data_IF_110033425808
#
_entry.id   IF_110033425808
#
_cell.length_a   1.000
_cell.length_b   1.000
_cell.length_c   1.000
_cell.angle_alpha   90.00
_cell.angle_beta   90.00
_cell.angle_gamma   90.00
#
_symmetry.space_group_name_H-M   'P 1'
#
loop_
_entity.id
_entity.type
_entity.pdbx_description
1 polymer ?
#
# COMPACT_ATOMS: atom_id res chain seq x y z
N UNK A 1 1.50 -8.30 19.69
CA UNK A 1 0.85 -6.90 20.06
C UNK A 1 -0.10 -6.60 19.10
N UNK A 2 -1.26 -5.80 19.94
CA UNK A 2 -2.68 -5.63 19.08
C UNK A 2 -2.48 -3.91 19.31
N UNK A 3 -3.19 -3.64 18.35
CA UNK A 3 -3.24 -2.13 18.31
C UNK A 3 -4.71 -1.83 17.68
N UNK A 4 -5.62 -1.02 18.84
CA UNK A 4 -6.55 -0.76 18.22
C UNK A 4 -7.50 0.48 18.85
N UNK A 5 -8.37 0.92 17.73
CA UNK A 5 -8.70 2.33 18.46
C UNK A 5 -9.96 1.29 19.58
N UNK A 6 -10.11 2.28 20.91
CA UNK A 6 -10.46 2.28 21.43
C UNK A 6 -11.23 2.87 22.14
N UNK A 7 -12.95 3.30 21.82
CA UNK A 7 -13.77 4.31 23.19
C UNK A 7 -13.52 3.88 24.02
N UNK A 8 -12.72 5.61 24.84
CA UNK A 8 -12.38 5.42 26.07
C UNK A 8 -13.58 5.57 26.99
N UNK A 9 -13.50 4.77 28.93
CA UNK A 9 -14.67 4.56 29.28
C UNK A 9 -15.44 6.13 29.36
N UNK A 10 -14.61 7.31 29.01
CA UNK A 10 -15.41 8.71 28.56
C UNK A 10 -16.28 9.19 28.06
N UNK A 11 -16.53 8.15 26.56
CA UNK A 11 -17.54 8.33 25.64
C UNK A 11 -17.04 9.96 24.55
N UNK A 12 -15.75 10.54 24.93
CA UNK A 12 -15.61 11.50 24.15
C UNK A 12 -14.47 11.93 23.40
N UNK A 13 -13.49 11.09 23.32
CA UNK A 13 -12.23 11.31 22.54
C UNK A 13 -11.42 9.77 22.47
N UNK A 14 -11.42 9.47 20.80
CA UNK A 14 -10.64 7.98 20.26
C UNK A 14 -9.16 7.92 21.10
N UNK A 15 -8.76 7.16 21.32
CA UNK A 15 -7.17 7.03 21.63
C UNK A 15 -6.94 5.65 21.08
N UNK A 16 -5.42 5.81 20.76
CA UNK A 16 -4.94 4.56 20.40
C UNK A 16 -4.64 4.14 20.87
N UNK A 17 -4.52 2.86 21.33
CA UNK A 17 -4.20 1.86 22.51
C UNK A 17 -3.23 0.63 21.94
N UNK A 18 -2.07 0.55 22.28
CA UNK A 18 -1.35 -0.43 22.22
C UNK A 18 -0.75 -1.81 23.51
N UNK A 19 -1.10 -2.45 23.42
CA UNK A 19 -0.77 -3.87 24.03
C UNK A 19 -0.46 -5.33 23.53
N UNK A 20 0.01 -6.11 24.82
CA UNK A 20 -0.22 -7.82 24.45
C UNK A 20 -1.35 -8.39 24.75
N UNK A 21 -1.85 -7.87 25.80
CA UNK A 21 -3.21 -8.04 26.22
C UNK A 21 -4.32 -6.86 26.67
N UNK A 22 -5.54 -7.10 27.27
CA UNK A 22 -6.55 -6.06 28.00
C UNK A 22 -6.26 -5.53 28.83
N UNK A 23 -5.39 -5.97 29.75
CA UNK A 23 -5.15 -5.81 31.16
C UNK A 23 -3.25 -5.13 30.70
N UNK A 24 -3.06 -4.70 29.72
CA UNK A 24 -1.61 -4.04 29.56
C UNK A 24 -1.47 -2.81 28.63
N UNK A 25 -2.91 -2.42 28.26
CA UNK A 25 -3.18 -1.77 27.43
C UNK A 25 -2.63 -0.27 27.73
N UNK A 26 -1.59 0.81 27.09
CA UNK A 26 -0.86 1.78 26.94
C UNK A 26 -1.70 2.69 25.93
N UNK A 27 -1.97 4.11 26.18
CA UNK A 27 -2.31 4.78 25.59
C UNK A 27 -0.99 6.15 24.58
N UNK A 28 -0.58 5.79 23.99
CA UNK A 28 0.86 6.38 23.48
C UNK A 28 0.04 7.85 22.75
N UNK A 29 -1.19 7.92 22.17
CA UNK A 29 -1.72 9.13 21.49
C UNK A 29 -2.82 9.25 21.89
N UNK A 30 -3.68 10.18 22.10
CA UNK A 30 -5.19 10.10 21.67
C UNK A 30 -5.61 11.98 21.31
N UNK A 31 -6.70 11.94 20.86
CA UNK A 31 -7.69 13.16 20.48
C UNK A 31 -7.01 14.53 21.50
N UNK A 32 -7.38 15.53 20.91
CA UNK A 32 -7.29 16.81 21.71
C UNK A 32 -5.58 16.86 22.11
N UNK A 33 -4.56 15.95 22.26
CA UNK A 33 -3.23 15.90 22.29
C UNK A 33 -2.48 16.44 20.82
N UNK A 34 -1.47 17.27 21.49
CA UNK A 34 -0.52 17.75 20.72
C UNK A 34 0.19 16.87 19.66
N UNK A 35 -0.28 17.40 18.42
CA UNK A 35 0.13 16.95 17.46
C UNK A 35 1.12 16.75 16.99
N UNK A 36 2.58 15.97 17.03
CA UNK A 36 4.02 16.20 16.91
C UNK A 36 4.73 16.35 15.33
N UNK A 37 5.11 17.71 14.98
CA UNK A 37 5.87 18.12 13.99
C UNK A 37 4.81 19.18 13.13
N UNK A 38 3.57 19.79 14.50
CA UNK A 38 3.03 20.47 13.85
C UNK A 38 2.50 21.47 15.28
N UNK A 39 1.82 22.67 14.96
CA UNK A 39 1.13 23.66 15.60
C UNK A 39 -0.62 23.10 16.10
N UNK A 40 -1.11 22.35 15.52
CA UNK A 40 -2.31 21.40 15.64
C UNK A 40 -2.20 20.34 16.58
N UNK A 41 -3.84 19.93 17.01
CA UNK A 41 -3.71 18.87 17.85
C UNK A 41 -4.64 17.32 16.94
N UNK A 42 -4.44 16.54 17.48
CA UNK A 42 -5.16 15.18 17.26
C UNK A 42 -6.64 15.26 16.97
N UNK A 43 -7.33 15.45 15.94
CA UNK A 43 -8.93 15.40 16.24
C UNK A 43 -9.64 14.49 15.65
N UNK A 44 -9.35 13.36 15.14
CA UNK A 44 -9.71 12.20 14.55
C UNK A 44 -8.88 11.02 14.30
N UNK A 45 -8.46 10.24 15.31
CA UNK A 45 -7.13 9.45 15.24
C UNK A 45 -8.35 7.93 14.18
N UNK A 46 -7.52 7.63 13.26
CA UNK A 46 -7.88 6.23 12.38
C UNK A 46 -6.82 5.36 12.03
N UNK A 47 -7.43 4.52 13.08
CA UNK A 47 -6.00 3.10 13.07
C UNK A 47 -6.78 2.00 12.46
N UNK A 48 -7.86 2.48 11.65
CA UNK A 48 -7.96 1.05 10.83
C UNK A 48 -6.81 0.87 9.54
N UNK A 49 -5.78 1.95 9.66
CA UNK A 49 -4.65 1.72 8.94
C UNK A 49 -3.59 1.48 9.42
N UNK A 50 -3.48 1.58 10.66
CA UNK A 50 -2.24 1.17 11.55
C UNK A 50 -1.25 -0.04 11.39
N UNK A 51 -0.05 -0.32 10.58
CA UNK A 51 0.72 -0.75 10.56
C UNK A 51 1.68 -1.05 11.46
N UNK A 52 1.61 -2.31 12.66
CA UNK A 52 2.43 -2.41 12.99
C UNK A 52 4.14 -3.26 12.67
N UNK A 53 4.95 -2.55 12.69
CA UNK A 53 6.42 -3.69 12.01
C UNK A 53 6.49 -4.23 13.31
N UNK A 54 7.45 -5.56 13.76
CA UNK A 54 7.76 -6.59 14.25
C UNK A 54 8.85 -5.80 15.65
N UNK A 55 9.23 -4.69 15.69
CA UNK A 55 9.74 -4.04 16.58
C UNK A 55 9.33 -2.71 17.46
N UNK A 56 7.90 -2.48 17.08
CA UNK A 56 7.28 -1.43 17.93
C UNK A 56 7.21 -0.35 17.41
N UNK A 57 7.38 -0.38 15.99
CA UNK A 57 7.06 0.84 14.81
C UNK A 57 6.14 0.91 14.43
N UNK A 58 5.40 2.10 14.34
CA UNK A 58 4.10 2.17 13.88
C UNK A 58 3.67 3.20 13.22
N UNK A 59 2.87 3.48 12.22
CA UNK A 59 2.34 4.56 11.51
C UNK A 59 0.58 4.49 11.47
N UNK A 60 0.35 5.93 11.95
CA UNK A 60 -0.93 6.00 11.68
C UNK A 60 -1.54 7.40 10.92
N UNK A 61 -3.00 7.61 11.01
CA UNK A 61 -3.30 8.93 10.10
C UNK A 61 -4.10 9.81 11.26
N UNK A 62 -4.55 11.30 11.11
CA UNK A 62 -4.92 11.75 12.03
C UNK A 62 -5.49 12.91 11.32
N UNK A 63 -7.26 13.37 11.33
CA UNK A 63 -7.29 14.82 11.08
C UNK A 63 -6.73 15.73 12.06
N UNK A 64 -6.89 16.55 12.38
CA UNK A 64 -6.30 17.88 13.23
C UNK A 64 -7.52 18.90 13.36
N UNK A 65 -7.10 19.27 14.45
CA UNK A 65 -7.35 20.85 14.79
C UNK A 65 -6.86 21.84 15.30
N UNK A 66 -7.65 22.94 15.40
CA UNK A 66 -7.36 23.78 16.44
C UNK A 66 -6.43 25.07 14.98
N UNK A 67 -5.53 25.99 16.28
CA UNK A 67 -5.52 27.01 15.08
C UNK A 67 -4.92 27.13 13.95
N UNK A 68 -4.91 27.90 12.73
CA UNK A 68 -4.59 27.43 11.36
C UNK A 68 -4.96 26.23 10.38
N UNK A 69 -5.68 25.23 11.29
CA UNK A 69 -5.88 23.81 10.42
C UNK A 69 -7.53 24.69 9.92
N UNK A 70 -7.37 23.90 8.49
CA UNK A 70 -8.30 24.30 7.67
C UNK A 70 -8.24 23.08 6.57
N UNK A 71 -9.72 22.88 5.96
CA UNK A 71 -9.92 21.63 5.29
C UNK A 71 -9.03 21.50 3.96
N UNK A 72 -8.06 22.25 3.37
CA UNK A 72 -6.89 22.07 2.95
C UNK A 72 -5.81 21.26 4.00
N UNK A 73 -5.88 21.17 4.62
CA UNK A 73 -4.16 21.15 5.80
C UNK A 73 -4.50 20.18 6.83
N UNK A 74 -5.75 20.04 7.12
CA UNK A 74 -6.20 19.10 8.41
C UNK A 74 -6.14 17.48 8.78
N UNK A 75 -5.02 17.37 7.53
CA UNK A 75 -4.73 15.46 7.65
C UNK A 75 -3.35 15.86 7.59
N UNK A 76 -2.96 14.68 8.61
CA UNK A 76 -1.37 14.09 8.41
C UNK A 76 -1.59 12.47 8.80
N UNK A 77 0.14 12.11 8.44
CA UNK A 77 0.19 11.05 8.60
C UNK A 77 1.78 10.80 9.62
N UNK A 78 1.90 10.32 10.53
CA UNK A 78 2.82 9.89 11.32
C UNK A 78 3.07 8.84 12.00
N UNK A 79 4.89 8.42 11.87
CA UNK A 79 5.26 7.26 11.79
C UNK A 79 6.31 7.10 12.93
N UNK A 80 6.90 6.06 13.62
CA UNK A 80 7.87 6.30 14.65
C UNK A 80 7.22 5.00 15.35
N UNK A 81 8.40 5.17 16.50
CA UNK A 81 7.90 4.41 17.86
C UNK A 81 6.81 5.05 18.90
N UNK A 82 6.40 4.02 19.49
CA UNK A 82 5.26 3.78 20.67
C UNK A 82 5.34 5.11 21.42
N UNK A 83 6.78 5.57 21.56
CA UNK A 83 7.02 7.00 22.38
C UNK A 83 6.85 8.20 21.66
N UNK A 84 7.56 7.94 20.29
CA UNK A 84 8.13 9.06 19.07
C UNK A 84 7.30 8.85 17.77
N UNK A 85 6.97 10.24 17.48
CA UNK A 85 6.45 9.85 16.08
C UNK A 85 6.85 10.85 15.41
N UNK A 86 7.03 11.19 14.27
CA UNK A 86 7.46 11.80 13.35
C UNK A 86 5.81 12.13 12.34
N UNK A 87 5.86 13.44 11.82
CA UNK A 87 5.14 13.81 10.64
C UNK A 87 5.62 13.67 9.43
N UNK A 88 4.85 12.43 8.57
CA UNK A 88 5.68 11.82 7.39
C UNK A 88 5.14 13.10 6.64
N UNK A 89 3.50 12.98 6.09
CA UNK A 89 3.04 14.06 5.48
C UNK A 89 1.74 14.83 6.00
N UNK A 90 1.24 15.85 6.02
CA UNK A 90 0.56 16.67 5.78
C UNK A 90 -0.49 17.23 4.50
N UNK A 91 -1.52 17.33 4.45
CA UNK A 91 -1.91 18.08 3.68
C UNK A 91 -2.21 19.39 3.07
N UNK A 92 -1.78 19.63 1.82
CA UNK A 92 -1.18 20.95 1.55
C UNK A 92 0.21 21.29 1.91
N UNK A 93 0.86 20.25 2.23
CA UNK A 93 2.57 20.88 2.89
C UNK A 93 3.27 19.83 0.90
N UNK A 94 4.00 21.08 0.32
CA UNK A 94 4.39 20.31 -0.20
C UNK A 94 5.00 19.05 -0.43
N UNK A 95 4.48 18.47 -1.54
CA UNK A 95 5.02 16.65 -1.61
C UNK A 95 6.41 16.99 -2.27
N UNK A 96 7.76 15.82 -2.32
CA UNK A 96 8.97 15.94 -2.63
C UNK A 96 8.71 15.12 -3.57
N UNK A 97 9.89 16.02 -4.35
CA UNK A 97 10.12 15.59 -5.84
C UNK A 97 9.13 15.62 -7.27
N UNK A 98 7.52 16.19 -6.31
CA UNK A 98 6.85 17.16 -7.36
C UNK A 98 7.67 18.40 -7.95
N UNK A 99 7.60 18.77 -9.19
CA UNK A 99 7.51 19.98 -9.60
C UNK A 99 5.92 21.00 -9.75
N UNK A 100 6.23 22.40 -9.93
CA UNK A 100 5.44 23.26 -10.26
C UNK A 100 4.20 23.24 -8.65
N UNK A 101 4.75 23.05 -7.41
CA UNK A 101 3.70 23.14 -6.37
C UNK A 101 2.99 22.34 -6.05
N UNK A 102 3.00 21.39 -6.67
CA UNK A 102 2.03 20.18 -5.90
C UNK A 102 2.48 19.65 -4.35
N UNK A 103 1.17 19.56 -4.16
CA UNK A 103 0.89 19.52 -1.95
C UNK A 103 0.28 18.42 -2.11
N UNK A 104 0.73 17.20 -0.92
CA UNK A 104 -0.21 16.05 -0.36
C UNK A 104 -1.79 16.86 -0.22
N UNK A 105 -2.79 15.56 -0.39
CA UNK A 105 -4.07 15.62 -0.04
C UNK A 105 -4.27 14.92 1.02
N UNK A 106 -3.49 13.84 1.56
CA UNK A 106 -3.72 13.24 2.52
C UNK A 106 -5.35 12.86 2.42
N UNK A 107 -5.89 12.02 1.61
CA UNK A 107 -7.47 11.48 1.58
C UNK A 107 -7.31 10.39 2.21
N UNK A 108 -7.90 9.99 3.42
CA UNK A 108 -8.18 9.20 4.23
C UNK A 108 -8.08 7.92 3.91
N UNK A 109 -9.41 7.70 2.71
CA UNK A 109 -10.21 5.94 2.04
C UNK A 109 -8.85 5.64 0.89
N UNK A 110 -7.70 6.01 0.90
CA UNK A 110 -6.58 5.54 0.04
C UNK A 110 -5.28 5.27 0.71
N UNK A 111 -5.28 5.67 1.73
CA UNK A 111 -4.10 5.56 2.20
C UNK A 111 -3.33 4.50 3.06
N UNK A 112 -2.15 3.64 2.24
CA UNK A 112 -2.31 2.73 2.75
C UNK A 112 -0.46 2.99 3.09
N UNK A 113 -0.14 2.79 4.05
CA UNK A 113 1.33 3.06 4.82
C UNK A 113 2.11 1.63 4.96
N UNK A 114 2.43 1.15 5.02
CA UNK A 114 3.12 0.40 5.60
C UNK A 114 4.61 0.80 6.19
N UNK A 115 4.87 0.71 7.78
CA UNK A 115 6.12 1.13 8.00
C UNK A 115 6.85 -0.35 8.09
N UNK A 116 8.21 -0.24 7.91
CA UNK A 116 9.19 -1.48 8.38
C UNK A 116 9.31 -1.52 9.32
N UNK A 117 10.31 -2.45 9.75
CA UNK A 117 11.29 -2.62 10.93
C UNK A 117 12.59 -1.20 10.98
N UNK A 118 13.00 -0.95 9.60
CA UNK A 118 14.18 -0.29 9.39
C UNK A 118 13.33 1.09 9.93
N UNK A 119 12.01 1.56 10.30
CA UNK A 119 11.47 2.46 10.13
C UNK A 119 10.82 3.16 8.93
N UNK A 120 11.16 2.68 8.03
CA UNK A 120 10.73 3.86 6.54
C UNK A 120 9.70 3.53 6.17
N UNK A 121 8.37 4.47 5.74
CA UNK A 121 7.56 4.32 5.81
C UNK A 121 7.34 4.26 3.87
N UNK A 122 6.56 3.46 3.40
CA UNK A 122 5.86 3.88 1.60
C UNK A 122 4.35 4.06 1.56
N UNK A 123 4.19 5.24 0.74
CA UNK A 123 2.84 5.97 1.06
C UNK A 123 2.34 6.51 -0.56
N UNK A 124 0.96 5.54 -0.90
CA UNK A 124 0.22 6.22 -1.79
C UNK A 124 -0.46 7.34 -1.22
N UNK A 125 -0.55 8.28 -1.88
CA UNK A 125 -0.88 9.75 -1.75
C UNK A 125 -1.26 10.31 -2.86
N UNK A 126 -2.49 10.87 -3.03
CA UNK A 126 -2.82 11.92 -4.02
C UNK A 126 -2.28 13.33 -4.12
N UNK A 127 -2.26 14.15 -4.90
CA UNK A 127 -2.02 15.68 -5.43
C UNK A 127 -2.95 16.31 -5.29
N UNK A 128 -2.73 17.61 -5.17
CA UNK A 128 -3.43 18.44 -5.47
C UNK A 128 -2.30 19.89 -5.58
N UNK A 129 -3.07 20.83 -6.90
CA UNK A 129 -2.61 22.21 -7.14
C UNK A 129 -1.94 21.76 -7.93
N UNK A 130 -2.28 22.59 -9.05
CA UNK A 130 -1.10 22.86 -10.54
C UNK A 130 -0.99 21.94 -11.18
N UNK A 131 -1.11 20.48 -11.35
CA UNK A 131 -1.42 19.10 -12.22
C UNK A 131 -2.06 19.20 -13.14
N UNK A 132 -1.82 18.56 -14.33
CA UNK A 132 -3.67 18.80 -15.44
C UNK A 132 -3.79 17.37 -15.78
N UNK A 133 -3.38 16.41 -15.25
CA UNK A 133 -3.93 14.92 -15.35
C UNK A 133 -3.00 14.27 -14.39
N UNK A 134 -1.28 13.94 -13.84
CA UNK A 134 -1.15 13.37 -12.98
C UNK A 134 -1.68 13.49 -11.79
N UNK A 135 -2.37 13.04 -10.42
CA UNK A 135 -2.65 12.95 -9.38
C UNK A 135 -2.09 11.97 -8.43
N UNK A 136 -1.31 11.25 -8.91
CA UNK A 136 -1.07 9.98 -7.44
C UNK A 136 0.69 9.83 -7.99
N UNK A 137 1.43 9.32 -6.18
CA UNK A 137 2.41 8.74 -6.39
C UNK A 137 2.60 8.12 -5.26
N UNK A 138 3.79 7.45 -5.14
CA UNK A 138 4.02 6.69 -4.21
C UNK A 138 5.12 7.21 -3.41
N UNK A 139 5.56 7.49 -2.21
CA UNK A 139 6.74 7.98 -1.45
C UNK A 139 7.34 6.82 -0.16
N UNK A 140 8.71 6.71 -0.54
CA UNK A 140 9.48 5.79 -0.04
C UNK A 140 10.26 6.49 0.92
N UNK A 141 10.98 6.16 2.18
CA UNK A 141 11.87 6.38 2.98
C UNK A 141 11.29 6.71 4.70
N UNK A 142 12.34 7.17 5.04
CA UNK A 142 12.30 7.80 6.80
C UNK A 142 11.29 8.43 6.84
N UNK A 143 10.36 9.00 7.55
CA UNK A 143 9.47 9.89 7.83
C UNK A 143 9.73 11.15 7.59
N UNK A 144 10.83 11.35 7.95
CA UNK A 144 11.36 13.33 8.11
C UNK A 144 11.88 13.06 6.36
N UNK A 145 12.52 12.24 5.85
CA UNK A 145 13.30 11.80 4.09
C UNK A 145 12.78 11.24 3.55
N UNK A 146 11.41 10.79 3.10
CA UNK A 146 10.84 10.46 2.33
C UNK A 146 10.99 10.76 1.39
N UNK A 147 11.11 9.74 0.05
CA UNK A 147 11.05 10.40 -1.61
C UNK A 147 10.25 9.85 -2.56
N UNK A 148 9.82 10.50 -3.12
CA UNK A 148 9.23 10.08 -4.79
C UNK A 148 9.70 8.64 -5.37
N UNK A 149 9.30 7.65 -5.06
CA UNK A 149 9.29 6.88 -5.58
C UNK A 149 8.41 6.11 -7.08
N UNK A 150 7.79 6.23 -7.37
CA UNK A 150 6.71 6.36 -8.61
C UNK A 150 5.66 7.56 -8.64
N UNK A 151 5.28 7.74 -9.74
CA UNK A 151 4.26 8.67 -10.07
C UNK A 151 3.81 8.12 -11.28
N UNK A 152 1.82 8.54 -11.14
CA UNK A 152 1.14 8.31 -12.56
C UNK A 152 1.96 9.68 -13.79
N UNK A 153 2.15 8.83 -15.00
CA UNK A 153 2.04 8.99 -16.00
C UNK A 153 3.73 7.90 -16.29
N UNK A 154 4.41 8.11 -15.26
CA UNK A 154 6.00 7.56 -15.55
C UNK A 154 5.04 6.33 -16.17
N UNK A 155 6.25 6.19 -17.16
CA UNK A 155 7.18 4.32 -17.93
C UNK A 155 6.70 3.67 -16.83
N UNK A 156 6.21 2.15 -17.29
CA UNK A 156 6.20 0.88 -16.88
C UNK A 156 6.97 0.49 -17.41
N UNK A 157 8.14 -0.06 -16.94
CA UNK A 157 9.47 -0.83 -16.75
C UNK A 157 8.66 -2.18 -17.50
N UNK A 158 10.11 -3.05 -18.60
CA UNK A 158 9.35 -3.87 -18.98
C UNK A 158 8.45 -4.21 -19.81
N UNK A 159 7.34 -3.73 -19.90
CA UNK A 159 6.10 -3.70 -21.09
C UNK A 159 6.47 -2.72 -22.12
N UNK A 160 5.80 -3.02 -22.60
CA UNK A 160 5.83 -2.27 -24.76
C UNK A 160 5.86 -0.69 -24.41
N UNK A 161 6.64 -0.34 -25.43
CA UNK A 161 6.99 1.06 -25.48
C UNK A 161 6.05 1.96 -24.92
N UNK A 162 5.85 3.26 -24.75
CA UNK A 162 4.98 4.09 -24.09
C UNK A 162 3.68 3.98 -23.28
N UNK A 163 3.93 2.27 -22.19
CA UNK A 163 2.74 2.09 -21.20
C UNK A 163 3.39 2.72 -19.99
N UNK A 164 2.39 3.75 -19.09
CA UNK A 164 2.73 4.18 -18.24
C UNK A 164 1.57 4.32 -17.04
N UNK A 165 2.12 4.09 -15.83
CA UNK A 165 1.19 4.07 -14.69
C UNK A 165 -0.07 5.19 -14.55
N UNK A 166 -1.26 4.40 -14.51
CA UNK A 166 -2.50 5.30 -14.26
C UNK A 166 -2.76 5.92 -12.72
N UNK A 167 -2.24 4.55 -11.88
CA UNK A 167 -2.76 4.75 -10.55
C UNK A 167 -2.35 3.57 -9.93
N UNK A 168 -1.87 3.77 -8.23
CA UNK A 168 -1.56 2.48 -7.31
C UNK A 168 -2.70 2.23 -5.92
N UNK A 169 -2.85 1.15 -6.39
CA UNK A 169 -4.31 0.69 -5.41
C UNK A 169 -3.98 -0.21 -4.25
N UNK A 170 -2.71 -0.75 -4.08
CA UNK A 170 -2.46 -1.29 -3.61
C UNK A 170 -0.78 -1.58 -2.83
N UNK A 171 0.06 -1.66 -1.53
CA UNK A 171 1.01 -1.68 -1.55
C UNK A 171 1.61 -2.61 -0.56
N UNK A 172 2.58 -3.27 -0.40
CA UNK A 172 3.32 -3.90 0.58
C UNK A 172 4.60 -3.63 1.28
N UNK A 173 5.15 -3.74 1.94
CA UNK A 173 6.63 -3.36 2.45
C UNK A 173 7.19 -4.30 2.79
N UNK A 174 8.46 -5.22 2.62
CA UNK A 174 9.33 -5.38 3.42
C UNK A 174 10.62 -4.42 4.32
N UNK A 175 11.13 -5.52 5.28
CA UNK A 175 12.40 -4.87 6.76
C UNK A 175 13.45 -5.10 5.24
N UNK A 176 13.64 -5.40 4.15
CA UNK A 176 14.82 -5.57 3.05
C UNK A 176 14.85 -4.44 2.46
N UNK A 177 13.39 -3.23 2.38
CA UNK A 177 12.94 -2.21 1.61
C UNK A 177 12.86 -2.46 0.61
N UNK A 178 12.27 -3.66 0.24
CA UNK A 178 11.51 -3.86 -1.06
C UNK A 178 9.97 -3.50 -0.38
N UNK A 179 9.29 -3.42 -2.10
CA UNK A 179 8.49 -3.00 -2.11
C UNK A 179 7.42 -3.70 -2.97
N UNK A 180 6.42 -4.37 -2.57
CA UNK A 180 5.23 -4.75 -4.16
C UNK A 180 3.84 -4.17 -4.37
N UNK A 181 3.29 -3.69 -5.55
CA UNK A 181 2.24 -2.91 -5.11
C UNK A 181 1.50 -3.20 -6.31
N UNK A 182 -0.01 -3.27 -6.37
CA UNK A 182 -1.15 -3.23 -7.87
C UNK A 182 -1.04 -1.85 -8.30
N UNK A 183 -0.66 -1.47 -9.44
CA UNK A 183 -0.70 -0.52 -10.26
C UNK A 183 -1.84 -0.95 -11.46
N UNK A 184 -2.66 0.55 -11.79
CA UNK A 184 -3.26 0.01 -13.03
C UNK A 184 -2.31 1.16 -14.09
N UNK A 185 -2.40 0.64 -15.12
CA UNK A 185 -1.71 1.30 -16.60
C UNK A 185 -3.12 2.40 -16.92
N UNK A 186 -2.20 3.33 -17.84
CA UNK A 186 -2.95 4.26 -18.62
C UNK A 186 -3.44 3.90 -19.70
N UNK A 187 -4.99 3.23 -20.07
CA UNK A 187 -5.51 3.12 -21.46
C UNK A 187 -5.45 4.70 -22.16
N UNK A 188 -5.10 3.51 -23.90
CA UNK A 188 -4.17 4.61 -25.26
C UNK A 188 -2.71 5.14 -24.82
N UNK A 189 -2.27 4.20 -23.66
CA UNK A 189 -0.75 4.59 -24.40
C UNK A 189 0.24 3.14 -24.53
N UNK A 190 0.93 3.09 -25.01
CA UNK A 190 1.36 1.68 -25.14
C UNK A 190 0.25 0.33 -25.46
N UNK A 191 0.42 -0.19 -25.02
CA UNK A 191 -0.76 -1.68 -25.49
C UNK A 191 -1.72 -1.43 -24.44
N UNK A 192 -1.58 -0.61 -23.02
CA UNK A 192 -3.07 -0.88 -22.29
C UNK A 192 -4.60 -0.80 -22.87
N UNK A 193 -5.42 -1.83 -22.21
CA UNK A 193 -6.84 -1.19 -23.15
C UNK A 193 -7.48 -2.03 -20.88
N UNK A 194 -8.66 -1.70 -21.26
CA UNK A 194 -9.30 -1.71 -20.33
C UNK A 194 -9.86 -3.52 -19.75
N UNK A 195 -8.96 -4.54 -20.49
CA UNK A 195 -8.36 -6.01 -19.96
C UNK A 195 -7.49 -6.88 -19.42
N UNK A 196 -6.46 -5.96 -19.71
CA UNK A 196 -5.25 -5.83 -19.50
C UNK A 196 -4.76 -4.84 -18.74
N UNK A 197 -5.49 -3.31 -17.52
CA UNK A 197 -4.74 -2.52 -17.58
C UNK A 197 -4.08 -2.69 -16.09
N UNK A 198 -4.68 -3.84 -15.76
CA UNK A 198 -3.96 -4.34 -13.97
C UNK A 198 -2.43 -5.09 -13.41
N UNK A 199 -1.50 -4.64 -13.09
CA UNK A 199 -0.48 -4.96 -12.85
C UNK A 199 -0.53 -5.31 -11.25
N UNK A 200 0.72 -5.97 -10.95
CA UNK A 200 1.53 -6.22 -9.68
C UNK A 200 3.32 -6.20 -10.41
N UNK A 201 3.67 -5.47 -9.28
CA UNK A 201 5.20 -5.12 -9.38
C UNK A 201 5.92 -5.38 -8.18
N UNK A 202 7.12 -5.35 -8.34
CA UNK A 202 8.01 -5.50 -7.04
C UNK A 202 9.44 -5.17 -7.68
N UNK A 203 9.76 -3.76 -6.31
CA UNK A 203 11.66 -3.60 -6.10
C UNK A 203 11.80 -2.55 -5.63
N UNK A 204 12.80 -2.32 -4.72
CA UNK A 204 13.40 -1.46 -3.99
C UNK A 204 13.69 -0.13 -4.26
N UNK A 205 13.38 0.19 -5.37
CA UNK A 205 13.90 1.48 -6.13
C UNK A 205 12.78 1.42 -7.80
N UNK A 206 13.16 2.53 -7.87
CA UNK A 206 11.97 2.74 -9.42
C UNK A 206 13.24 2.23 -10.47
N UNK A 207 15.00 1.92 -10.31
CA UNK A 207 15.49 1.27 -11.17
C UNK A 207 15.67 -0.04 -11.79
N UNK A 208 15.20 -0.63 -10.04
CA UNK A 208 14.82 -2.07 -10.13
C UNK A 208 13.74 -2.73 -10.16
N UNK A 209 12.23 -1.71 -10.34
CA UNK A 209 11.04 -2.21 -10.61
C UNK A 209 11.03 -2.87 -11.52
N UNK A 210 10.05 -4.14 -11.37
CA UNK A 210 10.01 -5.17 -12.04
C UNK A 210 8.74 -5.34 -12.38
N UNK A 211 7.97 -5.80 -13.56
CA UNK A 211 6.37 -6.51 -13.54
C UNK A 211 6.54 -8.24 -13.21
N UNK A 212 5.53 -8.44 -12.43
CA UNK A 212 5.39 -10.00 -11.72
C UNK A 212 4.62 -10.36 -12.61
N UNK A 213 3.33 -9.62 -13.00
CA UNK A 213 2.09 -10.43 -13.56
C UNK A 213 1.35 -9.18 -13.95
N UNK A 214 0.78 -8.80 -15.23
CA UNK A 214 -0.31 -8.37 -15.66
C UNK A 214 -1.64 -9.10 -15.91
N UNK A 215 -3.00 -7.77 -16.30
CA UNK A 215 -3.95 -8.68 -16.43
C UNK A 215 -3.62 -9.16 -17.70
N UNK A 216 -4.89 -10.37 -18.49
CA UNK A 216 -4.45 -11.10 -19.92
C UNK A 216 -3.28 -11.89 -20.05
N UNK A 217 -2.58 -11.62 -18.96
CA UNK A 217 -1.32 -12.89 -18.90
C UNK A 217 -1.55 -14.08 -18.57
N UNK A 218 -1.15 -15.19 -18.92
CA UNK A 218 -1.48 -16.79 -18.84
C UNK A 218 -0.95 -16.91 -17.50
N UNK A 219 -2.20 -17.73 -16.67
CA UNK A 219 -1.72 -17.87 -15.22
C UNK A 219 -1.16 -19.02 -15.09
N UNK A 220 0.05 -19.16 -15.26
CA UNK A 220 0.93 -20.20 -14.63
C UNK A 220 0.52 -21.18 -13.75
N UNK A 221 0.65 -22.13 -14.31
CA UNK A 221 0.28 -23.82 -13.86
C UNK A 221 -0.94 -24.24 -14.01
N UNK A 222 -1.91 -23.21 -14.99
CA UNK A 222 -2.95 -23.41 -15.45
C UNK A 222 -3.34 -23.90 -17.06
N UNK A 223 -3.95 -24.70 -18.00
CA UNK A 223 -4.15 -24.93 -19.54
C UNK A 223 -3.67 -23.41 -20.25
N UNK A 224 -3.65 -23.61 -21.43
CA UNK A 224 -3.39 -22.39 -22.12
C UNK A 224 -4.57 -21.55 -22.42
N UNK A 225 -4.85 -20.22 -22.77
CA UNK A 225 -6.29 -19.63 -22.49
C UNK A 225 -6.74 -19.09 -21.22
N UNK A 226 -6.40 -19.69 -20.35
CA UNK A 226 -6.56 -19.28 -18.87
C UNK A 226 -5.84 -18.20 -18.45
N UNK A 227 -6.04 -16.92 -18.46
CA UNK A 227 -5.29 -15.92 -17.66
C UNK A 227 -6.31 -15.44 -16.59
N UNK A 228 -4.89 -14.10 -15.94
CA UNK A 228 -5.83 -13.13 -15.16
C UNK A 228 -6.73 -12.28 -15.35
N UNK A 229 -7.77 -12.31 -14.77
CA UNK A 229 -8.88 -11.45 -15.09
C UNK A 229 -8.62 -10.01 -14.36
N UNK A 230 -8.17 -10.30 -13.32
CA UNK A 230 -7.68 -9.12 -11.73
C UNK A 230 -7.49 -9.62 -10.69
N UNK A 231 -6.68 -8.70 -10.36
CA UNK A 231 -6.04 -8.57 -8.80
C UNK A 231 -7.26 -7.99 -8.41
N UNK A 232 -7.36 -8.94 -6.36
CA UNK A 232 -8.57 -8.38 -5.85
C UNK A 232 -7.94 -7.97 -4.77
N UNK A 233 -6.65 -8.08 -4.08
CA UNK A 233 -5.99 -7.75 -2.90
C UNK A 233 -4.76 -7.71 -3.20
N UNK A 234 -3.99 -6.53 -2.02
CA UNK A 234 -2.89 -6.07 -2.03
C UNK A 234 -2.27 -7.13 -1.70
N UNK A 235 -0.80 -7.07 -2.72
CA UNK A 235 0.18 -8.21 -2.61
C UNK A 235 0.51 -8.51 -1.21
N UNK A 236 1.61 -9.80 -0.68
CA UNK A 236 1.85 -9.84 0.02
C UNK A 236 3.56 -10.56 -0.42
N UNK A 237 4.20 -9.31 0.65
CA UNK A 237 5.75 -9.31 0.52
C UNK A 237 6.77 -9.90 1.34
N UNK A 238 7.42 -10.61 1.53
CA UNK A 238 8.38 -11.67 3.05
C UNK A 238 9.73 -10.69 2.64
N UNK A 239 10.50 -10.96 3.04
CA UNK A 239 11.96 -10.86 3.28
C UNK A 239 12.60 -11.01 2.42
N UNK A 240 12.47 -12.19 1.73
CA UNK A 240 13.24 -12.84 0.85
C UNK A 240 13.13 -12.16 -0.95
N UNK A 241 11.77 -11.33 -0.88
CA UNK A 241 11.54 -10.76 -1.93
C UNK A 241 10.23 -11.76 -2.81
N UNK A 242 9.54 -12.84 -2.12
CA UNK A 242 8.88 -13.72 -2.62
C UNK A 242 7.38 -12.66 -2.61
N UNK A 243 6.43 -12.79 -3.65
CA UNK A 243 5.24 -11.98 -3.87
C UNK A 243 4.13 -12.93 -3.37
N UNK A 244 3.27 -12.77 -2.72
CA UNK A 244 2.15 -13.73 -2.96
C UNK A 244 1.27 -12.89 -3.67
N UNK A 245 0.50 -13.49 -4.66
CA UNK A 245 -0.48 -12.99 -5.42
C UNK A 245 -1.81 -13.00 -5.28
N UNK A 246 -3.58 -13.02 -5.04
CA UNK A 246 -4.46 -13.47 -5.05
C UNK A 246 -5.29 -12.97 -5.99
N UNK A 247 -5.33 -13.65 -7.51
CA UNK A 247 -6.22 -12.79 -8.38
C UNK A 247 -7.49 -13.73 -9.14
N UNK A 248 -8.11 -13.38 -9.77
CA UNK A 248 -9.42 -13.56 -10.47
C UNK A 248 -8.60 -14.33 -11.75
N UNK A 249 -9.66 -15.32 -12.01
CA UNK A 249 -9.20 -15.73 -13.56
C UNK A 249 -10.35 -15.78 -14.29
N UNK A 250 -10.60 -15.38 -15.55
CA UNK A 250 -10.88 -16.00 -16.97
C UNK A 250 -10.61 -16.89 -18.38
N UNK A 251 -11.59 -17.19 -18.93
CA UNK A 251 -10.95 -18.62 -20.04
C UNK A 251 -12.03 -19.67 -19.93
N UNK A 252 -11.56 -19.91 -21.01
CA UNK A 252 -12.39 -21.82 -21.40
C UNK A 252 -12.59 -22.34 -19.90
N UNK A 253 -13.75 -23.01 -19.70
CA UNK A 253 -13.89 -23.81 -18.25
C UNK A 253 -13.84 -23.14 -16.99
N UNK A 254 -13.57 -21.70 -16.74
CA UNK A 254 -13.58 -20.91 -15.55
C UNK A 254 -15.15 -20.90 -15.66
N UNK A 255 -15.37 -21.09 -14.14
CA UNK A 255 -17.01 -20.48 -13.58
C UNK A 255 -16.97 -20.04 -12.32
N UNK A 256 -17.78 -19.11 -11.88
CA UNK A 256 -17.53 -18.83 -10.09
C UNK A 256 -17.26 -20.12 -9.34
N UNK A 257 -17.10 -20.88 -9.18
CA UNK A 257 -16.61 -22.13 -8.51
C UNK A 257 -14.90 -22.03 -8.77
N UNK A 258 -14.60 -21.58 -9.50
CA UNK A 258 -12.75 -21.73 -9.36
C UNK A 258 -12.27 -20.57 -10.34
N UNK A 259 -12.77 -19.96 -10.21
CA UNK A 259 -12.83 -18.36 -10.72
C UNK A 259 -11.59 -17.76 -9.59
N UNK A 260 -10.92 -18.15 -8.94
CA UNK A 260 -9.79 -17.48 -8.00
C UNK A 260 -8.80 -18.30 -7.81
N UNK A 261 -7.26 -17.79 -7.44
CA UNK A 261 -6.00 -18.68 -6.97
C UNK A 261 -5.20 -17.90 -6.18
N UNK A 262 -4.28 -18.29 -5.85
CA UNK A 262 -3.11 -17.81 -5.33
C UNK A 262 -1.93 -18.25 -5.76
N UNK A 263 -0.82 -17.52 -6.20
CA UNK A 263 0.34 -17.77 -6.74
C UNK A 263 1.10 -17.06 -6.47
N UNK A 264 2.94 -18.00 -6.11
CA UNK A 264 4.29 -16.76 -5.41
C UNK A 264 4.67 -16.65 -6.54
N UNK A 265 5.07 -15.66 -6.60
CA UNK A 265 6.34 -15.13 -7.30
C UNK A 265 8.06 -14.99 -6.83
N UNK A 266 8.64 -16.18 -6.86
CA UNK A 266 9.80 -16.08 -6.49
C UNK A 266 11.03 -15.38 -7.47
N UNK A 267 11.64 -14.57 -6.87
CA UNK A 267 12.81 -14.21 -7.70
C UNK A 267 13.95 -15.00 -8.13
N UNK A 268 14.02 -16.49 -7.87
CA UNK A 268 14.48 -17.14 -8.28
C UNK A 268 14.18 -18.51 -9.03
N UNK A 269 12.62 -18.78 -8.87
CA UNK A 269 11.79 -19.95 -9.09
C UNK A 269 10.59 -19.31 -10.27
N UNK A 270 10.53 -17.61 -10.32
CA UNK A 270 9.14 -17.53 -11.00
C UNK A 270 8.02 -17.50 -10.15
N UNK A 271 7.16 -17.65 -11.18
CA UNK A 271 5.76 -18.09 -10.74
C UNK A 271 5.06 -19.37 -10.72
N UNK A 272 4.44 -19.77 -9.65
CA UNK A 272 3.79 -20.95 -9.44
C UNK A 272 2.29 -20.79 -8.94
N UNK A 273 1.03 -21.44 -9.23
CA UNK A 273 0.23 -21.70 -8.29
C UNK A 273 0.38 -22.72 -7.40
N UNK A 274 -0.02 -21.61 -6.12
CA UNK A 274 -0.68 -22.45 -4.85
C UNK A 274 -1.31 -22.99 -4.42
N UNK A 275 -2.69 -22.25 -5.13
CA UNK A 275 -4.21 -22.82 -4.40
C UNK A 275 -5.18 -22.43 -5.05
N UNK A 276 -5.72 -22.84 -5.96
CA UNK A 276 -7.34 -22.78 -6.64
C UNK A 276 -8.65 -22.84 -6.38
N UNK A 277 -9.55 -22.35 -5.82
CA UNK A 277 -10.55 -22.22 -5.32
C UNK A 277 -11.32 -23.47 -6.67
N UNK A 278 -11.62 -24.15 -5.37
CA UNK A 278 -12.37 -25.56 -6.36
C UNK A 278 -11.69 -26.75 -6.33
N UNK A 279 -10.29 -26.59 -6.51
CA UNK A 279 -9.17 -27.38 -6.20
C UNK A 279 -9.27 -27.87 -4.75
N UNK A 280 -9.07 -29.51 -5.15
CA UNK A 280 -9.08 -30.00 -3.33
C UNK A 280 -7.94 -29.56 -2.63
N UNK A 281 -8.01 -29.36 -1.43
CA UNK A 281 -6.67 -29.17 -0.56
C UNK A 281 -5.63 -30.74 -1.14
N UNK A 282 -4.53 -30.33 -1.33
CA UNK A 282 -3.22 -31.92 -1.11
C UNK A 282 -3.42 -31.81 0.38
N UNK A 283 -3.85 -32.60 0.97
CA UNK A 283 -2.87 -33.03 2.52
C UNK A 283 -1.42 -33.81 1.85
N UNK A 284 -0.90 -32.73 2.06
CA UNK A 284 0.50 -33.03 1.45
C UNK A 284 1.28 -34.26 2.21
N UNK A 285 0.56 -35.70 1.97
CA UNK A 285 1.09 -36.95 1.65
C UNK A 285 1.80 -36.75 0.23
N UNK A 286 3.00 -36.89 0.48
CA UNK A 286 3.89 -36.95 -0.75
C UNK A 286 3.80 -38.40 -0.63
N UNK A 287 3.85 -38.94 -2.36
CA UNK A 287 3.77 -40.20 -2.97
C UNK A 287 5.29 -39.88 -3.66
N UNK A 288 6.36 -40.30 -3.50
CA UNK A 288 7.70 -40.89 -4.25
C UNK A 288 8.72 -40.38 -3.82
#
# INVERSE_FOLDING_TARGET
>A
MDISVVDPPDGRHYGLWVGTHPSNLTRPYSESENAPGTSAQFDRLVGMYGQLAENGRWGFFSDLEGAGVTTNNNRGMWAGTLSTVNLACRSGSPAPGIETGGVFSCELFELRGPINGNGKVAVINWLKGGLPSARYGVWFGPPDDFRLWLRQGSPAPGLAADNRFAAFTALSLSDSDRMALNARLESGYGDADAHNDQSIWCGGSSNDLRLLVRENDHAAGLSAGIVFESFVDAPILNQNGQVLISAKLRGSGITTNNDSGLWIHDPRYGLWLVARRGDPLSNGAGDG
#
